data_IF_221363710119
#
_entry.id   IF_221363710119
#
_cell.length_a   1.000
_cell.length_b   1.000
_cell.length_c   1.000
_cell.angle_alpha   90.00
_cell.angle_beta   90.00
_cell.angle_gamma   90.00
#
_symmetry.space_group_name_H-M   'P 1'
#
loop_
_entity.id
_entity.type
_entity.pdbx_description
1 polymer ?
#
# COMPACT_ATOMS: atom_id res chain seq x y z
N UNK A 1 -15.84 -4.78 -1.24
CA UNK A 1 -16.15 -4.47 -2.64
C UNK A 1 -14.87 -5.60 -3.45
N UNK A 2 -14.87 -6.09 -4.52
CA UNK A 2 -14.28 -7.19 -5.01
C UNK A 2 -14.22 -7.07 -6.19
N UNK A 3 -13.22 -5.96 -7.22
CA UNK A 3 -13.20 -6.47 -8.67
C UNK A 3 -12.35 -6.32 -9.41
N UNK A 4 -12.07 -7.02 -10.55
CA UNK A 4 -10.83 -6.91 -11.44
C UNK A 4 -11.32 -6.66 -13.09
N UNK A 5 -10.65 -5.40 -13.47
CA UNK A 5 -10.94 -4.99 -15.24
C UNK A 5 -9.88 -4.97 -15.84
N UNK A 6 -9.69 -5.31 -17.19
CA UNK A 6 -8.47 -5.45 -17.97
C UNK A 6 -8.89 -5.01 -19.46
N UNK A 7 -7.94 -3.62 -19.90
CA UNK A 7 -7.92 -3.08 -21.15
C UNK A 7 -6.76 -2.89 -21.72
N UNK A 8 -7.13 -3.28 -23.23
CA UNK A 8 -5.79 -3.10 -23.78
C UNK A 8 -5.19 -1.61 -23.90
N UNK A 9 -3.80 -1.15 -24.06
CA UNK A 9 -3.40 -0.03 -23.71
C UNK A 9 -3.79 0.64 -24.83
N UNK A 10 -3.86 0.70 -26.09
CA UNK A 10 -3.89 0.92 -27.09
C UNK A 10 -5.36 2.25 -27.01
N UNK A 11 -6.38 0.88 -26.76
CA UNK A 11 -7.91 1.58 -27.42
C UNK A 11 -8.78 1.43 -26.00
N UNK A 12 -8.24 1.18 -24.88
CA UNK A 12 -8.83 0.76 -23.82
C UNK A 12 -8.65 2.42 -22.63
N UNK A 13 -8.94 2.02 -21.69
CA UNK A 13 -9.13 2.98 -20.42
C UNK A 13 -8.61 3.13 -19.49
N UNK A 14 -8.43 3.74 -18.42
CA UNK A 14 -8.18 3.50 -16.98
C UNK A 14 -9.29 4.22 -16.38
N UNK A 15 -9.20 4.19 -14.98
CA UNK A 15 -10.64 5.09 -14.37
C UNK A 15 -9.99 5.08 -13.12
N UNK A 16 -9.93 5.80 -12.39
CA UNK A 16 -9.86 6.33 -10.66
C UNK A 16 -10.94 5.14 -10.01
N UNK A 17 -12.23 5.23 -10.30
CA UNK A 17 -13.20 5.22 -9.93
C UNK A 17 -13.16 2.99 -10.10
N UNK A 18 -12.70 3.04 -10.81
CA UNK A 18 -11.89 1.11 -11.38
C UNK A 18 -11.20 1.42 -9.75
N UNK A 19 -9.92 1.14 -9.70
CA UNK A 19 -9.00 1.25 -8.40
C UNK A 19 -9.10 1.94 -7.33
N UNK A 20 -10.36 2.74 -6.67
CA UNK A 20 -10.97 3.07 -5.52
C UNK A 20 -10.24 4.06 -5.16
N UNK A 21 -10.94 4.67 -3.69
CA UNK A 21 -10.27 6.43 -3.53
C UNK A 21 -9.08 6.34 -2.87
N UNK A 22 -8.86 5.00 -1.39
CA UNK A 22 -7.86 4.61 -1.02
C UNK A 22 -6.80 4.07 -2.08
N UNK A 23 -6.03 4.80 -2.66
CA UNK A 23 -4.92 3.89 -3.62
C UNK A 23 -3.90 3.22 -2.86
N UNK A 24 -3.83 2.32 -3.50
CA UNK A 24 -2.56 1.39 -2.69
C UNK A 24 -3.10 1.06 -0.97
N UNK A 25 -4.60 1.11 -0.59
CA UNK A 25 -4.87 0.30 0.47
C UNK A 25 -3.89 -0.98 0.20
N UNK A 26 -3.88 -1.72 1.33
CA UNK A 26 -2.82 -3.06 1.39
C UNK A 26 -2.63 -3.14 2.55
N UNK A 27 -1.86 -4.55 2.26
CA UNK A 27 -1.56 -5.36 3.92
C UNK A 27 -0.43 -5.58 3.62
N UNK A 28 0.99 -5.45 4.74
CA UNK A 28 1.89 -6.01 4.91
C UNK A 28 2.06 -7.33 6.18
N UNK A 29 2.32 -8.52 5.72
CA UNK A 29 2.51 -9.59 6.65
C UNK A 29 3.88 -9.56 7.45
N UNK A 30 3.98 -9.36 8.63
CA UNK A 30 5.17 -9.41 9.00
C UNK A 30 5.13 -11.27 10.19
N UNK A 31 6.34 -11.06 10.02
CA UNK A 31 6.65 -12.90 10.75
C UNK A 31 7.86 -12.22 11.69
N UNK A 32 7.28 -12.72 13.38
CA UNK A 32 7.50 -12.06 14.58
C UNK A 32 8.72 -13.25 15.11
N UNK A 33 9.46 -13.16 15.51
CA UNK A 33 10.71 -14.50 16.36
C UNK A 33 10.01 -14.03 17.94
N UNK A 34 8.57 -14.35 18.64
CA UNK A 34 8.16 -14.64 19.29
C UNK A 34 7.21 -15.31 19.27
N UNK A 35 7.13 -16.62 20.78
CA UNK A 35 5.67 -17.25 20.33
C UNK A 35 4.36 -16.41 20.68
N UNK A 36 3.22 -17.25 20.72
CA UNK A 36 2.10 -16.34 21.03
C UNK A 36 2.14 -16.38 22.58
N UNK A 37 2.26 -17.17 23.29
CA UNK A 37 2.77 -16.83 24.89
C UNK A 37 3.42 -16.02 24.94
N UNK A 38 4.85 -15.36 24.70
CA UNK A 38 5.73 -14.44 25.00
C UNK A 38 4.58 -13.32 24.86
N UNK A 39 3.99 -12.77 23.48
CA UNK A 39 3.26 -12.04 23.46
C UNK A 39 1.84 -11.99 24.16
N UNK A 40 1.37 -13.19 24.54
CA UNK A 40 0.44 -13.03 25.46
C UNK A 40 0.97 -12.18 26.88
N UNK A 41 1.76 -13.05 27.33
CA UNK A 41 2.45 -12.68 28.71
C UNK A 41 2.96 -10.96 28.35
N UNK A 42 3.05 -10.41 27.92
CA UNK A 42 3.42 -8.71 27.40
C UNK A 42 2.58 -8.06 26.48
N UNK A 43 1.02 -8.42 26.20
CA UNK A 43 0.82 -8.14 25.63
C UNK A 43 -0.22 -6.46 26.48
N UNK A 44 -0.32 -6.39 27.99
CA UNK A 44 -0.31 -5.29 28.67
C UNK A 44 0.60 -3.98 28.31
N UNK A 45 1.54 -4.20 27.91
CA UNK A 45 2.70 -3.38 27.79
C UNK A 45 2.79 -3.08 26.18
N UNK A 46 2.66 -4.05 25.29
CA UNK A 46 3.00 -4.19 24.23
C UNK A 46 2.03 -3.57 23.41
N UNK A 47 0.17 -3.68 23.89
CA UNK A 47 -0.50 -3.01 23.18
C UNK A 47 -0.47 -1.28 23.41
N UNK A 48 -0.11 -0.98 24.09
CA UNK A 48 -0.04 0.66 24.74
C UNK A 48 0.79 1.40 24.15
N UNK A 49 2.32 0.40 24.04
CA UNK A 49 3.55 1.16 23.57
C UNK A 49 3.06 1.44 22.01
N UNK A 50 2.68 0.31 20.90
CA UNK A 50 2.29 0.29 19.60
C UNK A 50 1.30 1.42 19.69
N UNK A 51 0.13 1.46 20.46
CA UNK A 51 -1.05 2.79 20.09
C UNK A 51 -0.56 3.93 20.34
N UNK A 52 0.86 4.07 21.11
CA UNK A 52 2.00 5.26 21.16
C UNK A 52 2.32 5.90 20.28
N UNK A 53 3.04 4.12 19.41
CA UNK A 53 4.13 4.58 18.72
C UNK A 53 3.81 4.57 17.26
N UNK A 54 2.39 4.53 16.91
CA UNK A 54 1.47 3.93 15.53
C UNK A 54 0.45 5.04 15.31
N UNK A 55 0.62 6.35 15.42
CA UNK A 55 -0.39 7.53 14.93
C UNK A 55 -1.40 6.20 14.52
N UNK A 56 -2.55 6.52 15.09
CA UNK A 56 -3.79 5.90 14.39
C UNK A 56 -5.37 7.24 14.42
N UNK A 57 -6.40 7.05 14.04
CA UNK A 57 -7.38 8.06 14.13
C UNK A 57 -7.49 8.72 12.78
N UNK A 58 -9.02 9.47 12.68
CA UNK A 58 -9.14 10.36 11.62
C UNK A 58 -8.29 11.70 12.12
N UNK A 59 -7.47 12.11 11.06
CA UNK A 59 -6.40 13.20 11.46
C UNK A 59 -6.05 13.58 12.11
N UNK A 60 -5.54 12.06 12.62
CA UNK A 60 -3.74 12.20 13.11
C UNK A 60 -2.39 12.45 11.80
N UNK A 61 -1.75 12.75 13.20
CA UNK A 61 -0.46 13.01 12.28
C UNK A 61 0.57 12.15 12.73
N UNK A 62 1.38 12.29 11.48
CA UNK A 62 2.54 11.18 11.65
C UNK A 62 3.84 12.22 12.13
N UNK A 63 4.18 11.05 12.89
CA UNK A 63 6.09 11.63 13.64
C UNK A 63 6.87 12.50 12.81
N UNK A 64 6.85 12.02 11.47
CA UNK A 64 7.74 12.91 10.47
C UNK A 64 7.31 14.32 9.64
N UNK A 65 7.97 15.25 10.06
CA UNK A 65 7.92 16.45 9.51
C UNK A 65 8.57 16.54 8.45
N UNK A 66 7.81 16.14 7.06
CA UNK A 66 8.67 16.28 5.45
C UNK A 66 7.96 17.93 5.26
N UNK A 67 9.09 18.60 4.83
CA UNK A 67 8.77 19.37 3.38
C UNK A 67 8.26 18.94 2.30
N UNK A 68 7.71 19.95 1.10
CA UNK A 68 7.37 19.60 0.13
C UNK A 68 8.53 18.80 -0.63
N UNK A 69 9.87 18.95 -1.05
CA UNK A 69 10.51 18.11 -2.03
C UNK A 69 10.84 17.34 -1.39
N UNK A 70 10.88 16.58 0.11
CA UNK A 70 10.76 15.52 0.51
C UNK A 70 10.04 14.34 0.49
N UNK A 71 8.21 14.89 0.27
CA UNK A 71 7.64 14.88 0.23
C UNK A 71 7.38 13.91 -1.32
N UNK A 72 8.10 15.05 -2.45
CA UNK A 72 8.24 14.72 -3.64
C UNK A 72 9.67 13.18 -4.21
N UNK A 73 10.02 13.31 -3.29
CA UNK A 73 11.21 11.93 -2.93
C UNK A 73 10.65 10.83 -2.34
N UNK A 74 9.52 10.91 -1.58
CA UNK A 74 8.84 10.04 -1.25
C UNK A 74 7.94 9.49 -2.35
N UNK A 75 7.17 10.25 -3.15
CA UNK A 75 6.60 9.64 -4.29
C UNK A 75 7.42 8.92 -5.65
N UNK A 76 8.12 10.04 -5.49
CA UNK A 76 9.54 9.23 -6.88
C UNK A 76 9.90 8.18 -6.48
N UNK A 77 10.53 7.91 -5.39
CA UNK A 77 11.15 6.57 -5.19
C UNK A 77 10.68 5.40 -3.75
N UNK A 78 9.17 5.79 -3.21
CA UNK A 78 8.95 5.02 -2.44
C UNK A 78 9.65 4.48 -1.12
N UNK A 79 9.69 3.05 -1.48
CA UNK A 79 10.52 2.36 0.13
C UNK A 79 12.14 2.98 -0.14
N UNK A 80 12.52 3.27 -1.42
CA UNK A 80 14.08 3.23 -1.30
C UNK A 80 14.42 4.48 -0.03
N UNK A 81 13.56 5.63 -0.11
CA UNK A 81 13.35 7.08 0.42
C UNK A 81 13.45 6.56 1.83
N UNK A 82 12.78 5.73 2.21
CA UNK A 82 12.29 4.96 4.10
C UNK A 82 13.79 4.21 4.30
N UNK A 83 14.24 3.28 3.25
CA UNK A 83 15.56 2.66 3.75
C UNK A 83 16.59 3.87 4.13
N UNK A 84 16.94 4.59 2.74
CA UNK A 84 17.74 5.34 3.00
C UNK A 84 17.73 6.02 3.84
N UNK A 85 16.55 6.63 4.70
CA UNK A 85 16.29 7.65 6.13
C UNK A 85 16.27 6.93 7.15
N UNK A 86 16.56 5.25 7.40
CA UNK A 86 16.87 4.38 8.36
C UNK A 86 15.47 3.95 9.15
N UNK A 87 14.42 3.59 7.70
CA UNK A 87 13.22 3.21 7.56
C UNK A 87 13.17 1.71 7.30
N UNK A 88 13.90 0.71 8.09
CA UNK A 88 13.59 -0.66 6.76
C UNK A 88 14.71 -0.89 6.59
N UNK A 89 14.86 -2.43 6.00
CA UNK A 89 15.67 -3.00 5.44
C UNK A 89 15.80 -2.77 3.61
N UNK A 90 16.41 -2.90 2.82
CA UNK A 90 16.71 -3.88 1.87
C UNK A 90 16.15 -5.30 1.39
N UNK A 91 16.07 -6.20 2.32
CA UNK A 91 15.32 -7.23 2.43
C UNK A 91 13.81 -6.86 1.97
N UNK A 92 12.98 -5.80 3.35
CA UNK A 92 11.60 -5.41 3.18
C UNK A 92 11.35 -4.96 1.83
N UNK A 93 12.38 -4.20 1.21
CA UNK A 93 12.17 -3.99 -0.53
C UNK A 93 12.03 -5.24 -1.15
N UNK A 94 12.31 -6.05 -1.36
CA UNK A 94 12.17 -7.46 -2.09
C UNK A 94 11.00 -8.44 -1.91
N UNK A 95 10.61 -7.76 -0.25
CA UNK A 95 9.49 -8.36 -0.09
C UNK A 95 8.12 -7.48 0.07
N UNK A 96 8.46 -6.74 -0.62
CA UNK A 96 7.20 -5.98 -1.50
C UNK A 96 6.50 -5.76 -3.03
N UNK A 97 5.44 -5.79 -2.95
CA UNK A 97 4.94 -5.60 -4.42
C UNK A 97 5.40 -4.66 -5.13
N UNK A 98 6.04 -4.68 -6.14
CA UNK A 98 6.51 -3.75 -7.31
C UNK A 98 7.90 -3.15 -6.18
N UNK A 99 8.70 -4.42 -5.89
CA UNK A 99 9.80 -3.62 -5.00
C UNK A 99 9.38 -2.61 -3.79
N UNK A 100 8.19 -2.32 -3.60
CA UNK A 100 7.80 -1.12 -3.04
C UNK A 100 7.67 0.45 -4.08
N UNK A 101 8.44 0.11 -4.81
CA UNK A 101 8.44 1.14 -6.01
C UNK A 101 8.25 1.37 -7.00
N UNK A 102 6.92 1.88 -7.63
CA UNK A 102 6.44 2.30 -9.13
C UNK A 102 7.39 2.78 -10.02
N UNK A 103 7.78 2.68 -11.02
CA UNK A 103 8.62 3.69 -11.95
C UNK A 103 7.81 5.01 -12.89
N UNK A 104 8.72 5.70 -13.68
CA UNK A 104 8.36 6.37 -13.96
C UNK A 104 7.40 7.28 -14.15
N UNK A 105 7.60 8.09 -12.90
CA UNK A 105 6.44 8.88 -12.30
C UNK A 105 6.52 10.00 -12.20
N UNK A 106 5.49 11.11 -12.21
CA UNK A 106 6.08 12.41 -12.53
C UNK A 106 5.20 12.99 -11.11
N UNK A 107 5.46 13.34 -10.18
CA UNK A 107 5.13 13.90 -8.77
C UNK A 107 4.52 15.34 -8.99
N UNK A 108 4.40 15.80 -9.98
CA UNK A 108 3.89 17.42 -10.71
C UNK A 108 2.17 16.81 -11.31
N UNK A 109 2.41 15.70 -11.12
CA UNK A 109 0.48 15.52 -11.43
C UNK A 109 -0.03 15.14 -10.24
N UNK A 110 0.76 14.96 -8.98
CA UNK A 110 -0.20 14.62 -7.83
C UNK A 110 -0.54 16.38 -7.24
N UNK A 111 -1.78 16.95 -7.47
CA UNK A 111 -2.25 18.29 -6.75
C UNK A 111 -1.82 18.75 -5.27
N UNK A 112 -0.74 19.94 -5.02
CA UNK A 112 -0.73 20.58 -3.71
C UNK A 112 -1.66 19.88 -2.91
N UNK A 113 -3.23 20.05 -3.29
CA UNK A 113 -3.88 19.83 -1.96
C UNK A 113 -4.04 18.23 -1.82
N UNK A 114 -3.70 17.28 -2.87
CA UNK A 114 -3.11 15.88 -1.88
C UNK A 114 -1.88 15.89 -1.51
N UNK A 115 -0.67 16.70 -2.12
CA UNK A 115 0.26 16.98 -0.79
C UNK A 115 0.17 17.27 0.55
N UNK A 116 -0.27 18.35 0.63
CA UNK A 116 -1.13 18.91 1.61
C UNK A 116 -1.05 17.92 2.98
N UNK A 117 -2.39 17.25 2.06
CA UNK A 117 -2.91 15.98 3.03
C UNK A 117 -2.30 14.80 3.41
N UNK A 118 -1.52 14.45 2.27
CA UNK A 118 -0.56 13.43 2.42
C UNK A 118 0.58 13.78 3.51
N UNK A 119 1.14 14.33 3.40
CA UNK A 119 2.38 15.48 3.78
C UNK A 119 2.23 14.78 5.58
N UNK A 120 1.24 15.34 5.97
CA UNK A 120 1.37 15.67 7.76
C UNK A 120 0.64 13.71 7.95
N UNK A 121 0.50 12.73 7.45
CA UNK A 121 -0.11 11.56 7.52
C UNK A 121 0.85 10.20 7.07
N UNK A 122 1.63 10.48 6.64
CA UNK A 122 3.40 10.18 6.41
C UNK A 122 4.12 9.10 7.50
N UNK A 123 3.95 7.64 7.90
CA UNK A 123 3.78 6.78 9.14
C UNK A 123 1.92 6.86 9.36
N UNK A 124 1.46 7.11 9.01
CA UNK A 124 -0.06 6.65 10.15
C UNK A 124 -0.71 5.38 9.76
N UNK A 125 -1.55 4.85 10.28
CA UNK A 125 -2.71 3.93 10.11
C UNK A 125 -3.96 3.96 9.72
N UNK A 126 -4.54 5.73 10.12
CA UNK A 126 -5.80 5.98 9.82
C UNK A 126 -6.74 5.71 10.68
N UNK A 127 -7.94 5.40 9.39
CA UNK A 127 -9.24 5.03 9.62
C UNK A 127 -9.67 4.40 9.27
N UNK A 128 -11.21 3.80 9.63
CA UNK A 128 -11.99 3.26 8.73
C UNK A 128 -11.63 1.70 9.30
N UNK A 129 -11.48 0.52 7.77
CA UNK A 129 -11.23 -0.56 7.75
C UNK A 129 -9.11 -0.75 7.67
N UNK A 130 -8.65 0.15 8.01
CA UNK A 130 -7.42 -0.01 8.82
C UNK A 130 -6.72 -0.24 10.06
N UNK A 131 -5.72 -1.54 10.47
CA UNK A 131 -5.91 -1.82 11.61
C UNK A 131 -4.11 -2.33 11.67
N UNK A 132 -3.73 -2.93 12.65
CA UNK A 132 -2.39 -3.45 13.32
C UNK A 132 -2.87 -4.43 14.15
N UNK A 133 -3.01 -5.85 13.45
CA UNK A 133 -3.37 -6.87 14.42
C UNK A 133 -2.04 -7.81 14.52
N UNK A 134 -2.21 -8.33 15.87
CA UNK A 134 -1.10 -9.38 16.14
C UNK A 134 -2.13 -10.98 15.98
N UNK A 135 -1.61 -12.04 15.12
CA UNK A 135 -1.94 -12.99 15.09
C UNK A 135 -1.25 -14.33 15.50
N UNK A 136 -2.02 -15.20 15.55
CA UNK A 136 -1.17 -16.67 15.60
C UNK A 136 -1.62 -17.48 14.48
N UNK A 137 -0.43 -18.52 13.78
CA UNK A 137 -0.72 -19.22 13.07
C UNK A 137 -1.73 -20.55 13.26
N UNK A 138 -2.63 -20.52 12.77
CA UNK A 138 -3.28 -21.81 13.51
C UNK A 138 -3.47 -23.09 12.46
N UNK A 139 -3.07 -22.86 11.63
CA UNK A 139 -3.07 -24.07 10.48
C UNK A 139 -2.25 -23.49 9.37
N UNK A 140 -0.95 -25.09 8.70
CA UNK A 140 -0.72 -24.99 7.38
C UNK A 140 -0.91 -25.64 6.73
N UNK A 141 -1.29 -25.14 5.22
CA UNK A 141 -2.20 -25.93 4.32
C UNK A 141 -1.10 -26.61 3.41
N UNK A 142 -0.02 -26.04 3.04
CA UNK A 142 1.40 -25.96 2.62
C UNK A 142 2.44 -25.49 2.89
N UNK A 143 3.15 -26.53 3.11
CA UNK A 143 4.34 -26.77 4.06
C UNK A 143 5.23 -26.37 3.56
N UNK A 144 5.40 -26.40 2.21
CA UNK A 144 6.80 -25.87 1.24
C UNK A 144 6.51 -24.77 1.15
N UNK A 145 5.12 -23.92 0.39
CA UNK A 145 5.04 -22.83 0.19
C UNK A 145 5.31 -22.00 1.41
N UNK A 146 4.63 -22.61 2.37
CA UNK A 146 5.11 -21.29 4.06
C UNK A 146 5.83 -21.37 3.94
N UNK A 147 6.66 -22.70 4.57
CA UNK A 147 8.51 -22.59 4.94
C UNK A 147 9.58 -21.87 3.69
N UNK A 148 8.61 -21.63 2.86
CA UNK A 148 9.31 -20.71 1.52
C UNK A 148 9.77 -18.93 2.16
N UNK A 149 8.38 -19.01 2.43
CA UNK A 149 8.10 -17.45 3.19
C UNK A 149 8.36 -17.03 4.75
N UNK A 150 8.69 -18.14 5.47
CA UNK A 150 9.26 -18.17 6.66
C UNK A 150 8.03 -18.30 7.90
N UNK A 151 7.23 -19.55 7.11
CA UNK A 151 5.85 -19.38 8.35
C UNK A 151 6.76 -20.72 8.61
N UNK A 152 6.96 -21.33 9.53
CA UNK A 152 7.84 -22.66 10.07
C UNK A 152 6.58 -23.57 10.41
N UNK A 153 5.39 -23.18 10.97
CA UNK A 153 4.91 -24.21 11.69
C UNK A 153 3.44 -23.46 11.98
N UNK A 154 3.08 -24.13 12.82
CA UNK A 154 1.94 -23.81 13.80
C UNK A 154 2.45 -22.97 15.08
N UNK A 155 1.52 -22.23 15.81
CA UNK A 155 1.82 -21.40 16.59
C UNK A 155 2.86 -20.38 16.44
N UNK A 156 3.12 -19.94 15.46
CA UNK A 156 3.98 -18.79 15.12
C UNK A 156 3.58 -17.61 15.05
N UNK A 157 3.88 -16.42 15.62
CA UNK A 157 3.39 -14.78 15.84
C UNK A 157 3.34 -14.35 14.22
N UNK A 158 2.64 -13.25 13.71
CA UNK A 158 2.67 -13.04 12.99
C UNK A 158 1.91 -11.75 12.76
N UNK A 159 1.90 -10.62 12.26
CA UNK A 159 1.25 -9.22 12.29
C UNK A 159 0.51 -8.58 11.15
N UNK A 160 -0.20 -8.44 11.05
CA UNK A 160 -1.12 -7.85 9.75
C UNK A 160 -1.14 -6.21 10.07
N UNK A 161 -0.18 -5.40 9.36
CA UNK A 161 -0.32 -3.95 9.17
C UNK A 161 -1.43 -3.58 7.71
N UNK A 162 -2.41 -2.94 7.96
CA UNK A 162 -3.37 -2.93 6.65
C UNK A 162 -3.82 -1.57 6.73
N UNK A 163 -3.21 -0.69 5.93
CA UNK A 163 -3.44 0.47 5.74
C UNK A 163 -2.65 0.90 3.76
N UNK A 164 -3.39 1.94 3.69
CA UNK A 164 -3.22 2.66 2.45
C UNK A 164 -2.16 4.30 2.25
N UNK A 165 -2.84 4.42 1.09
CA UNK A 165 -1.85 6.15 0.85
C UNK A 165 -2.70 7.38 1.43
N UNK A 166 -3.38 7.34 2.49
CA UNK A 166 -3.91 7.99 3.21
C UNK A 166 -4.95 9.32 2.73
N UNK A 167 -4.68 10.32 2.94
CA UNK A 167 -5.34 11.52 2.37
C UNK A 167 -5.10 11.83 0.81
N UNK A 168 -3.56 11.12 0.83
CA UNK A 168 -3.66 11.78 -0.36
C UNK A 168 -4.09 10.83 -1.97
N UNK A 169 -3.76 9.57 -1.97
CA UNK A 169 -4.51 9.30 -2.57
C UNK A 169 -6.00 9.27 -2.90
N UNK A 170 -6.66 9.30 -1.59
CA UNK A 170 -7.89 9.62 -1.80
C UNK A 170 -7.97 10.94 -2.48
N UNK A 171 -6.86 12.01 -2.24
CA UNK A 171 -7.31 13.08 -3.02
C UNK A 171 -7.04 12.78 -4.30
N UNK A 172 -6.19 12.43 -5.09
CA UNK A 172 -5.56 11.99 -6.36
C UNK A 172 -6.90 11.24 -6.79
N UNK A 173 -7.41 9.93 -6.52
CA UNK A 173 -8.58 9.34 -7.03
C UNK A 173 -9.84 10.40 -7.26
N UNK A 174 -9.77 11.60 -6.34
CA UNK A 174 -10.78 12.41 -6.66
C UNK A 174 -10.82 13.67 -7.37
N UNK A 175 -9.42 14.31 -7.60
CA UNK A 175 -9.00 15.25 -8.37
C UNK A 175 -9.13 14.31 -9.99
N UNK A 176 -8.75 13.20 -10.37
CA UNK A 176 -8.77 12.56 -11.39
C UNK A 176 -10.17 11.95 -11.94
N UNK A 177 -10.81 11.81 -10.88
CA UNK A 177 -12.54 11.44 -11.19
C UNK A 177 -13.14 12.60 -11.92
N UNK A 178 -12.89 13.65 -11.11
CA UNK A 178 -13.26 15.28 -11.54
C UNK A 178 -12.88 15.56 -12.79
N UNK A 179 -11.31 15.06 -13.34
CA UNK A 179 -10.48 15.48 -14.77
C UNK A 179 -11.29 14.60 -15.58
N UNK A 180 -11.53 13.08 -15.41
CA UNK A 180 -12.21 12.04 -16.21
C UNK A 180 -13.43 12.86 -16.86
N UNK A 181 -14.88 13.15 -16.11
CA UNK A 181 -15.90 13.33 -15.78
C UNK A 181 -15.88 14.75 -16.85
N UNK A 182 -15.07 15.72 -17.11
CA UNK A 182 -15.01 16.36 -17.64
C UNK A 182 -14.45 16.34 -19.04
N UNK A 183 -13.81 14.80 -19.38
CA UNK A 183 -12.98 14.54 -20.23
C UNK A 183 -13.50 13.76 -21.15
N UNK A 184 -14.58 12.71 -20.83
CA UNK A 184 -15.94 12.36 -21.24
C UNK A 184 -16.35 12.88 -22.87
N UNK A 185 -16.81 13.90 -22.81
CA UNK A 185 -16.93 14.37 -23.88
C UNK A 185 -15.73 14.79 -24.87
N UNK A 186 -14.94 15.42 -24.31
CA UNK A 186 -13.58 15.00 -25.39
C UNK A 186 -13.05 13.96 -26.04
N UNK A 187 -13.74 13.10 -26.01
CA UNK A 187 -13.18 11.39 -26.51
C UNK A 187 -14.65 10.75 -26.10
N UNK A 188 -15.64 11.43 -26.74
CA UNK A 188 -16.98 10.64 -26.99
C UNK A 188 -17.52 9.32 -26.44
N UNK A 189 -16.91 9.17 -24.91
CA UNK A 189 -17.35 7.98 -24.05
C UNK A 189 -18.63 8.71 -23.19
N UNK A 190 -19.13 7.61 -23.33
CA UNK A 190 -20.82 7.71 -22.95
C UNK A 190 -20.70 6.49 -21.83
N UNK A 191 -21.22 7.30 -20.65
CA UNK A 191 -21.69 6.28 -19.17
C UNK A 191 -22.89 5.78 -18.72
N UNK A 192 -23.05 4.97 -18.40
CA UNK A 192 -23.98 4.51 -17.91
C UNK A 192 -24.51 5.30 -16.03
N UNK A 193 -23.21 5.36 -15.91
CA UNK A 193 -22.78 5.83 -14.22
C UNK A 193 -21.73 6.80 -14.20
N UNK A 194 -21.87 8.16 -13.76
CA UNK A 194 -21.03 9.19 -14.14
C UNK A 194 -19.62 8.13 -12.79
N UNK A 195 -19.95 7.68 -11.80
CA UNK A 195 -18.72 6.66 -11.12
C UNK A 195 -17.76 5.84 -12.16
N UNK A 196 -18.34 5.52 -13.44
CA UNK A 196 -17.50 4.90 -14.31
C UNK A 196 -16.92 5.85 -15.05
N UNK A 197 -16.45 7.35 -14.15
CA UNK A 197 -15.69 8.35 -15.36
C UNK A 197 -14.11 7.79 -15.39
N UNK A 198 -13.87 8.06 -16.87
CA UNK A 198 -12.46 7.36 -17.41
C UNK A 198 -11.52 8.00 -18.63
N UNK A 199 -10.54 7.90 -19.08
CA UNK A 199 -10.09 8.18 -20.36
C UNK A 199 -9.47 7.22 -20.86
N UNK A 200 -9.07 7.60 -22.23
CA UNK A 200 -8.62 6.88 -22.75
C UNK A 200 -6.72 6.34 -21.89
N UNK A 201 -6.09 4.87 -21.93
CA UNK A 201 -5.04 5.13 -21.13
C UNK A 201 -4.13 5.44 -21.87
N UNK A 202 -3.61 5.88 -22.97
CA UNK A 202 -2.63 6.58 -23.64
C UNK A 202 -2.69 8.30 -23.95
N UNK A 203 -4.37 8.75 -23.60
CA UNK A 203 -4.54 10.11 -23.55
C UNK A 203 -3.95 10.76 -21.97
N UNK A 204 -3.55 12.09 -22.27
CA UNK A 204 -2.90 12.65 -21.56
C UNK A 204 -3.48 12.60 -20.26
N UNK A 205 -5.20 12.65 -19.87
CA UNK A 205 -5.75 12.26 -18.85
C UNK A 205 -5.24 11.17 -18.41
N UNK A 206 -5.46 9.80 -19.24
CA UNK A 206 -4.75 9.26 -18.95
C UNK A 206 -3.60 8.92 -18.56
N UNK A 207 -2.53 9.15 -18.73
CA UNK A 207 -0.81 8.89 -18.42
C UNK A 207 -0.98 9.93 -17.56
N UNK A 208 -1.47 11.03 -17.09
CA UNK A 208 -1.22 12.07 -15.65
C UNK A 208 -1.91 11.32 -15.01
N UNK A 209 -3.22 10.33 -14.50
CA UNK A 209 -3.67 10.16 -13.61
C UNK A 209 -3.05 8.86 -13.36
N UNK A 210 -2.76 8.01 -14.32
CA UNK A 210 -1.52 6.57 -14.17
C UNK A 210 0.02 7.49 -13.49
N UNK A 211 0.46 8.12 -13.60
CA UNK A 211 1.78 8.45 -13.05
C UNK A 211 1.35 9.25 -11.51
N UNK A 212 0.51 9.98 -11.06
CA UNK A 212 -0.19 10.05 -10.10
C UNK A 212 -0.36 9.00 -8.88
N UNK A 213 -1.56 8.33 -9.63
CA UNK A 213 -1.41 7.18 -8.76
C UNK A 213 -0.43 6.31 -8.36
N UNK A 214 0.78 5.48 -9.36
CA UNK A 214 2.14 5.76 -8.93
C UNK A 214 2.22 6.32 -7.64
N UNK A 215 2.17 7.37 -8.01
CA UNK A 215 2.82 8.00 -7.11
C UNK A 215 2.35 7.87 -5.47
N UNK A 216 1.17 7.89 -5.89
CA UNK A 216 0.52 7.77 -4.29
C UNK A 216 1.05 6.27 -3.79
N UNK A 217 0.54 5.04 -4.72
CA UNK A 217 1.31 3.64 -4.41
C UNK A 217 2.70 3.50 -3.92
N UNK A 218 3.56 4.74 -4.33
CA UNK A 218 4.89 4.82 -4.12
C UNK A 218 4.83 5.31 -2.16
N UNK A 219 3.90 6.54 -1.90
CA UNK A 219 3.51 6.85 -0.51
C UNK A 219 3.61 5.72 0.16
N UNK A 220 1.96 4.95 -0.14
CA UNK A 220 1.55 4.12 0.41
C UNK A 220 2.47 2.61 0.91
N UNK A 221 3.29 2.41 0.03
CA UNK A 221 4.31 1.37 0.33
C UNK A 221 5.60 1.72 1.40
N UNK A 222 5.84 2.99 1.05
CA UNK A 222 6.74 3.91 2.09
C UNK A 222 6.13 4.01 3.75
N UNK A 223 4.70 4.21 3.58
CA UNK A 223 3.99 4.64 4.65
C UNK A 223 4.23 3.44 5.58
N UNK A 224 3.86 1.89 4.86
CA UNK A 224 3.56 0.72 5.35
C UNK A 224 4.69 0.42 5.85
N UNK A 225 6.07 0.80 5.35
CA UNK A 225 7.72 0.48 5.78
C UNK A 225 8.05 1.49 6.80
N UNK A 226 7.78 2.65 6.97
CA UNK A 226 7.88 3.39 7.82
C UNK A 226 7.07 2.86 9.66
N UNK A 227 5.96 2.25 9.22
CA UNK A 227 5.11 2.02 10.25
C UNK A 227 5.76 0.64 10.82
N UNK A 228 6.23 -0.24 9.61
CA UNK A 228 7.06 -2.05 9.85
C UNK A 228 8.40 -1.32 10.77
N UNK A 229 9.33 -0.04 10.44
CA UNK A 229 10.43 0.24 11.56
C UNK A 229 9.69 0.59 13.17
N UNK A 230 8.86 1.43 12.99
CA UNK A 230 8.13 1.42 14.66
C UNK A 230 7.74 0.43 15.49
N UNK A 231 6.66 -0.50 14.60
CA UNK A 231 6.83 -1.82 15.46
C UNK A 231 7.87 -2.51 16.16
N UNK A 232 8.93 -2.72 14.73
CA UNK A 232 10.17 -3.10 15.03
C UNK A 232 11.04 -2.96 16.71
N UNK A 233 11.36 -1.38 16.54
CA UNK A 233 11.24 -0.37 17.64
C UNK A 233 10.44 -0.45 19.07
N UNK A 234 9.12 -0.77 18.51
CA UNK A 234 8.00 -1.00 19.95
C UNK A 234 8.13 -2.31 20.66
N UNK A 235 8.47 -3.52 19.76
CA UNK A 235 8.68 -4.77 20.57
C UNK A 235 9.82 -4.71 20.99
N UNK A 236 11.07 -4.07 20.38
CA UNK A 236 12.41 -3.43 21.09
C UNK A 236 12.16 -2.83 22.11
N UNK A 237 11.55 -2.01 22.47
CA UNK A 237 10.81 -1.61 23.73
C UNK A 237 10.30 -2.22 24.56
N UNK A 238 9.69 -3.00 24.20
CA UNK A 238 8.72 -3.82 25.35
C UNK A 238 9.65 -5.02 25.64
N UNK A 239 10.21 -5.92 25.22
CA UNK A 239 10.69 -7.15 24.98
C UNK A 239 12.20 -6.99 25.70
N UNK A 240 12.49 -5.46 25.16
CA UNK A 240 13.96 -4.84 26.13
C UNK A 240 15.66 -6.11 25.03
N UNK A 241 15.46 -6.51 24.03
CA UNK A 241 16.12 -7.16 23.41
C UNK A 241 15.78 -7.02 22.01
N UNK A 242 16.13 -7.58 21.40
CA UNK A 242 16.36 -7.18 19.74
C UNK A 242 15.08 -8.64 19.33
N UNK A 243 14.34 -8.14 18.98
CA UNK A 243 13.34 -9.16 18.17
C UNK A 243 13.07 -9.12 16.69
N UNK A 244 13.53 -10.03 16.27
CA UNK A 244 13.43 -10.33 14.65
C UNK A 244 12.13 -10.48 14.10
N UNK A 245 11.86 -9.46 13.24
CA UNK A 245 10.64 -9.45 12.54
C UNK A 245 11.00 -9.19 11.17
N UNK A 246 10.42 -10.11 10.07
CA UNK A 246 10.65 -10.14 8.75
C UNK A 246 9.74 -9.64 8.50
N UNK A 247 9.67 -8.92 7.37
CA UNK A 247 8.47 -8.72 6.66
C UNK A 247 7.87 -10.16 5.41
N UNK A 248 7.38 -10.76 5.82
CA UNK A 248 6.90 -11.91 4.75
C UNK A 248 6.36 -11.06 3.25
N UNK A 249 5.56 -10.50 2.78
CA UNK A 249 5.03 -9.81 1.96
C UNK A 249 4.06 -8.77 2.51
N UNK A 250 4.39 -7.23 1.55
CA UNK A 250 3.24 -6.38 1.34
C UNK A 250 2.83 -6.16 -0.05
N UNK A 251 1.70 -5.99 0.22
CA UNK A 251 0.44 -6.21 -1.35
C UNK A 251 -0.64 -5.59 -1.23
N UNK A 252 -0.85 -5.08 -2.23
CA UNK A 252 -1.84 -3.69 -3.05
C UNK A 252 -3.34 -4.74 -2.87
N UNK A 253 -4.12 -4.34 -2.78
CA UNK A 253 -5.72 -4.82 -3.43
C UNK A 253 -6.54 -3.20 -3.57
N UNK A 254 -6.07 -2.07 -4.13
CA UNK A 254 -6.36 -1.14 -5.08
C UNK A 254 -5.97 -0.36 -6.12
N UNK A 255 -5.76 -0.73 -6.80
CA UNK A 255 -4.47 -0.22 -7.86
C UNK A 255 -4.38 -0.39 -9.20
N UNK A 256 -4.25 0.14 -10.42
CA UNK A 256 -4.06 -0.43 -11.73
C UNK A 256 -2.34 -0.90 -12.09
N UNK A 257 -2.43 -1.77 -12.93
CA UNK A 257 -1.08 -2.62 -13.43
C UNK A 257 -0.81 -2.52 -14.92
N UNK A 258 0.53 -2.17 -15.44
CA UNK A 258 0.35 -2.86 -16.74
C UNK A 258 1.35 -4.60 -16.57
N UNK A 259 0.40 -5.34 -16.96
CA UNK A 259 0.00 -6.83 -17.08
C UNK A 259 0.31 -7.18 -18.38
N UNK A 260 1.62 -8.42 -18.73
CA UNK A 260 1.39 -8.86 -19.74
C UNK A 260 0.55 -10.55 -19.00
N UNK A 261 -0.59 -10.48 -19.95
CA UNK A 261 -1.89 -12.03 -19.80
C UNK A 261 -1.73 -12.32 -21.11
N UNK A 262 -1.54 -13.77 -21.30
CA UNK A 262 -1.52 -14.22 -22.78
C UNK A 262 -0.73 -13.63 -23.76
N UNK A 263 -0.03 -12.78 -23.77
CA UNK A 263 1.61 -12.33 -24.62
C UNK A 263 0.60 -10.87 -24.77
N UNK A 264 -0.35 -10.36 -24.16
CA UNK A 264 -1.20 -9.05 -24.38
C UNK A 264 -0.58 -8.22 -23.17
N UNK A 265 -0.22 -6.97 -23.63
CA UNK A 265 0.05 -5.72 -22.91
C UNK A 265 -1.19 -5.31 -22.24
N UNK A 266 -1.55 -5.25 -20.88
CA UNK A 266 -3.35 -4.86 -20.38
C UNK A 266 -3.18 -4.18 -19.57
N UNK A 267 -3.49 -2.99 -18.79
CA UNK A 267 -3.80 -1.83 -18.01
C UNK A 267 -4.84 -2.85 -16.58
N UNK A 268 -4.64 -3.38 -15.73
CA UNK A 268 -5.18 -4.20 -14.88
C UNK A 268 -5.94 -3.09 -13.55
N UNK A 269 -7.15 -2.97 -13.79
CA UNK A 269 -7.29 -2.72 -12.61
C UNK A 269 -7.73 -3.36 -11.62
N UNK A 270 -7.62 -2.92 -10.44
CA UNK A 270 -8.14 -3.85 -8.97
C UNK A 270 -8.72 -2.75 -8.04
N UNK A 271 -9.72 -3.42 -7.28
CA UNK A 271 -10.07 -2.49 -6.19
C UNK A 271 -10.95 -3.86 -5.41
N UNK A 272 -10.26 -3.75 -4.22
CA UNK A 272 -10.67 -5.06 -3.24
C UNK A 272 -9.96 -6.48 -3.96
N UNK A 273 -9.65 -6.30 -4.92
CA UNK A 273 -8.79 -7.55 -5.77
C UNK A 273 -7.20 -7.56 -5.41
N UNK A 274 -6.97 -8.61 -4.96
CA UNK A 274 -5.38 -8.75 -4.85
C UNK A 274 -4.69 -8.93 -5.84
N UNK A 275 -3.47 -9.23 -6.24
CA UNK A 275 -2.50 -10.10 -7.65
C UNK A 275 -2.20 -11.37 -6.87
N UNK A 276 -2.35 -12.52 -7.80
CA UNK A 276 -1.72 -13.50 -7.38
C UNK A 276 -0.96 -14.41 -8.45
N UNK A 277 -0.14 -13.47 -8.82
CA UNK A 277 1.12 -14.50 -9.54
C UNK A 277 1.49 -16.19 -8.84
N UNK A 278 2.12 -17.19 -9.81
CA UNK A 278 2.32 -18.11 -9.06
C UNK A 278 3.85 -17.53 -7.97
N UNK A 279 4.20 -18.53 -7.17
CA UNK A 279 4.96 -18.57 -6.08
C UNK A 279 5.21 -17.35 -5.21
N UNK A 280 4.13 -16.01 -5.65
CA UNK A 280 4.16 -14.64 -4.63
C UNK A 280 2.77 -15.40 -3.77
N UNK A 281 2.95 -14.71 -2.20
CA UNK A 281 2.04 -15.08 -1.24
C UNK A 281 0.55 -13.67 -1.67
N UNK A 282 -0.42 -14.31 -1.30
CA UNK A 282 -1.51 -13.47 -1.23
C UNK A 282 -1.77 -13.35 0.25
N UNK A 283 -2.07 -12.16 0.59
CA UNK A 283 -2.73 -11.73 1.82
C UNK A 283 -3.73 -11.35 2.05
N UNK A 284 -4.62 -12.01 2.65
CA UNK A 284 -6.55 -11.44 2.86
C UNK A 284 -6.95 -11.14 3.89
N UNK A 285 -7.24 -9.85 3.96
CA UNK A 285 -7.17 -8.90 5.11
C UNK A 285 -9.14 -8.63 5.49
#
# INVERSE_FOLDING_TARGET
>A
MGAVAAFNLKDGMISSGLCGFDISCGINLLVIDKSPKEIKNNLKNLVPTLFKNIPCGVGSKGKLKLNNSQLDEVLVTGVNWAVENGYGTKDDIKHTEENGCMEDVDSSTVSEMAKNRGRQQLGTLGAGNHFLEIQEVSDIYDEGFAKKWGLEGKDQTTLALHCGSRGLGHQVASDYLKIHEKSLGKYGIKLLDMQLASAPFESKEGQDYFSAMKCAVNFSFTNRLVMTQWIRDSFKEVFKEDVEIKTLYGICHNIAKIEEINGRKLIVHRKGATRSFPDLPVIIA
#
